data_IF_366495760168
#
_entry.id   IF_366495760168
#
_cell.length_a   1.000
_cell.length_b   1.000
_cell.length_c   1.000
_cell.angle_alpha   90.00
_cell.angle_beta   90.00
_cell.angle_gamma   90.00
#
_symmetry.space_group_name_H-M   'P 1'
#
loop_
_entity.id
_entity.type
_entity.pdbx_description
1 polymer ?
#
# COMPACT_ATOMS: atom_id res chain seq x y z
N UNK A 1 -4.72 -24.01 2.43
CA UNK A 1 -5.13 -23.45 3.59
C UNK A 1 -6.64 -23.53 3.40
N UNK A 2 -6.91 -23.33 5.15
CA UNK A 2 -8.62 -23.66 5.17
C UNK A 2 -9.09 -22.47 4.50
N UNK A 3 -10.54 -22.84 4.23
CA UNK A 3 -10.88 -21.20 3.20
C UNK A 3 -12.29 -21.11 4.74
N UNK A 4 -12.10 -19.38 4.86
CA UNK A 4 -12.84 -19.03 6.08
C UNK A 4 -13.63 -18.70 5.41
N UNK A 5 -15.21 -18.60 5.56
CA UNK A 5 -16.55 -18.58 5.09
C UNK A 5 -16.99 -17.11 5.67
N UNK A 6 -18.23 -16.64 5.09
CA UNK A 6 -18.16 -15.29 5.67
C UNK A 6 -18.89 -15.95 7.28
N UNK A 7 -19.50 -17.49 6.84
CA UNK A 7 -20.40 -17.35 8.86
C UNK A 7 -19.25 -17.65 9.38
N UNK A 8 -18.05 -18.13 9.00
CA UNK A 8 -17.22 -18.08 10.58
C UNK A 8 -16.55 -16.63 10.83
N UNK A 9 -16.69 -15.72 9.84
CA UNK A 9 -16.09 -14.70 9.98
C UNK A 9 -17.43 -13.44 10.77
N UNK A 10 -18.66 -13.74 10.21
CA UNK A 10 -20.23 -13.09 11.28
C UNK A 10 -20.03 -13.61 12.41
N UNK A 11 -20.00 -14.96 12.85
CA UNK A 11 -19.95 -15.16 13.85
C UNK A 11 -18.87 -14.86 15.16
N UNK A 12 -17.38 -14.47 14.56
CA UNK A 12 -16.64 -13.81 15.32
C UNK A 12 -16.66 -12.30 15.03
N UNK A 13 -17.70 -11.58 14.80
CA UNK A 13 -17.72 -10.22 14.82
C UNK A 13 -18.43 -10.18 15.75
N UNK A 14 -20.26 -11.06 16.06
CA UNK A 14 -20.92 -10.83 17.15
C UNK A 14 -20.44 -10.49 18.19
N UNK A 15 -18.91 -11.63 18.31
CA UNK A 15 -17.87 -11.75 19.68
C UNK A 15 -17.30 -10.56 20.31
N UNK A 16 -17.20 -9.19 19.67
CA UNK A 16 -16.50 -8.18 19.13
C UNK A 16 -17.07 -7.12 20.67
N UNK A 17 -16.35 -6.40 20.97
CA UNK A 17 -17.07 -5.08 21.31
C UNK A 17 -16.98 -4.20 20.44
N UNK A 18 -18.33 -3.02 20.20
CA UNK A 18 -18.39 -2.27 19.19
C UNK A 18 -17.64 -1.09 18.96
N UNK A 19 -16.25 -0.91 19.59
CA UNK A 19 -15.17 -0.52 19.27
C UNK A 19 -13.76 -1.14 18.45
N UNK A 20 -13.98 -2.35 18.51
CA UNK A 20 -13.36 -3.34 17.48
C UNK A 20 -14.16 -3.35 16.51
N UNK A 21 -15.42 -3.14 16.53
CA UNK A 21 -16.34 -3.41 15.12
C UNK A 21 -15.68 -2.10 14.09
N UNK A 22 -15.67 -1.07 14.46
CA UNK A 22 -15.49 0.11 14.03
C UNK A 22 -14.13 -0.03 13.58
N UNK A 23 -13.16 -0.51 13.97
CA UNK A 23 -11.71 -0.96 13.37
C UNK A 23 -11.76 -1.83 12.17
N UNK A 24 -12.64 -2.87 12.14
CA UNK A 24 -12.67 -4.28 11.13
C UNK A 24 -13.51 -3.72 10.22
N UNK A 25 -14.53 -2.71 10.28
CA UNK A 25 -15.45 -2.02 9.10
C UNK A 25 -14.36 -1.02 8.63
N UNK A 26 -13.34 -0.33 8.87
CA UNK A 26 -12.46 0.79 8.58
C UNK A 26 -11.62 -0.34 7.65
N UNK A 27 -11.13 -1.26 7.86
CA UNK A 27 -10.19 -2.15 7.50
C UNK A 27 -10.92 -2.89 6.42
N UNK A 28 -12.06 -3.63 6.47
CA UNK A 28 -12.70 -4.07 5.25
C UNK A 28 -12.98 -3.35 4.05
N UNK A 29 -13.41 -1.75 4.11
CA UNK A 29 -13.67 -0.52 3.53
C UNK A 29 -12.28 -0.29 2.46
N UNK A 30 -10.89 -0.51 3.15
CA UNK A 30 -9.88 0.29 2.74
C UNK A 30 -9.46 -1.34 2.16
N UNK A 31 -9.45 -2.57 1.75
CA UNK A 31 -9.40 -3.55 1.47
C UNK A 31 -10.66 -3.51 0.27
N UNK A 32 -11.52 -3.41 0.06
CA UNK A 32 -12.40 -2.83 -1.30
C UNK A 32 -12.45 -1.72 -1.90
N UNK A 33 -11.90 -0.52 -1.33
CA UNK A 33 -11.20 0.54 -2.04
C UNK A 33 -9.78 0.40 -2.65
N UNK A 34 -9.17 -0.71 -2.05
CA UNK A 34 -7.65 -1.45 -2.46
C UNK A 34 -8.13 -2.25 -3.76
N UNK A 35 -9.11 -3.25 -4.10
CA UNK A 35 -9.31 -3.89 -4.70
C UNK A 35 -9.67 -2.66 -5.98
N UNK A 36 -10.39 -2.14 -5.76
CA UNK A 36 -10.89 -1.09 -6.88
C UNK A 36 -9.99 -0.17 -7.39
N UNK A 37 -9.03 0.20 -6.81
CA UNK A 37 -7.96 0.49 -7.04
C UNK A 37 -6.83 0.24 -7.85
N UNK A 38 -6.52 -1.17 -7.67
CA UNK A 38 -5.93 -2.28 -8.23
C UNK A 38 -6.85 -2.87 -9.63
N UNK A 39 -7.71 -2.50 -9.62
CA UNK A 39 -8.85 -2.94 -10.77
C UNK A 39 -8.46 -1.52 -12.56
N UNK A 40 -8.12 -0.52 -11.54
CA UNK A 40 -8.24 0.54 -12.40
C UNK A 40 -6.85 1.10 -12.51
N UNK A 41 -6.37 0.11 -13.92
CA UNK A 41 -4.87 0.46 -14.13
C UNK A 41 -3.90 1.63 -14.83
N UNK A 42 -5.26 2.25 -14.63
CA UNK A 42 -4.44 3.54 -15.44
C UNK A 42 -4.14 5.17 -14.02
N UNK A 43 -4.41 4.79 -12.71
CA UNK A 43 -4.74 6.39 -12.15
C UNK A 43 -3.37 5.83 -11.34
N UNK A 44 -3.29 4.90 -10.51
CA UNK A 44 -1.77 4.95 -9.92
C UNK A 44 -0.61 4.45 -10.25
N UNK A 45 -0.43 4.13 -11.94
CA UNK A 45 0.80 3.68 -12.70
C UNK A 45 1.44 5.33 -13.24
N UNK A 46 0.47 6.19 -13.01
CA UNK A 46 1.42 7.43 -13.54
C UNK A 46 1.90 8.42 -11.93
N UNK A 47 1.37 8.37 -11.14
CA UNK A 47 1.49 8.34 -9.61
C UNK A 47 3.11 7.95 -8.75
N UNK A 48 3.31 5.93 -9.15
CA UNK A 48 3.91 5.00 -9.45
C UNK A 48 5.26 5.52 -10.27
N UNK A 49 4.84 5.93 -11.33
CA UNK A 49 5.87 5.72 -12.22
C UNK A 49 6.59 7.44 -12.32
N UNK A 50 5.74 8.65 -11.35
CA UNK A 50 6.39 9.55 -11.24
C UNK A 50 7.72 9.85 -9.70
N UNK A 51 7.17 8.75 -9.17
CA UNK A 51 7.24 7.95 -7.75
C UNK A 51 8.73 7.85 -7.70
N UNK A 52 8.82 6.59 -8.68
CA UNK A 52 9.89 5.61 -9.09
C UNK A 52 11.43 6.80 -10.10
N UNK A 53 11.03 7.42 -10.66
CA UNK A 53 11.47 8.53 -11.74
C UNK A 53 11.92 9.81 -10.67
N UNK A 54 10.94 9.99 -9.60
CA UNK A 54 12.19 10.61 -8.31
C UNK A 54 13.00 9.85 -7.27
N UNK A 55 12.91 8.81 -7.22
CA UNK A 55 14.01 7.68 -6.77
C UNK A 55 15.18 7.77 -7.25
N UNK A 56 14.84 7.78 -8.69
CA UNK A 56 16.06 7.33 -9.84
C UNK A 56 17.15 8.40 -10.15
N UNK A 57 16.21 10.05 -9.85
CA UNK A 57 17.31 11.10 -10.02
C UNK A 57 17.49 11.39 -8.70
N UNK A 58 16.90 11.22 -7.85
CA UNK A 58 18.28 10.85 -6.34
C UNK A 58 19.23 10.32 -6.06
N UNK A 59 19.13 8.88 -6.89
CA UNK A 59 20.37 7.96 -6.38
C UNK A 59 21.73 7.82 -7.43
N UNK A 60 21.53 9.16 -8.46
CA UNK A 60 21.95 9.92 -9.65
C UNK A 60 23.53 10.44 -9.00
N UNK A 61 22.81 11.41 -7.74
CA UNK A 61 23.38 12.41 -7.42
C UNK A 61 24.39 11.78 -6.17
N UNK A 62 24.31 10.52 -5.97
CA UNK A 62 25.16 10.16 -4.51
C UNK A 62 26.41 9.12 -5.54
N UNK A 63 26.68 8.92 -6.74
CA UNK A 63 27.40 8.08 -7.45
C UNK A 63 28.47 9.26 -8.14
N UNK A 64 29.14 10.49 -7.61
CA UNK A 64 29.61 11.52 -8.62
C UNK A 64 30.76 11.35 -7.55
N UNK A 65 31.45 10.63 -7.50
CA UNK A 65 32.81 11.43 -6.85
C UNK A 65 33.43 12.28 -7.19
N UNK A 66 33.50 13.26 -6.01
CA UNK A 66 34.02 14.42 -6.21
C UNK A 66 35.69 14.33 -6.73
N UNK A 67 35.72 14.81 -7.79
CA UNK A 67 37.41 14.61 -8.66
C UNK A 67 38.08 16.10 -7.85
N UNK A 68 38.68 15.03 -6.57
CA UNK A 68 39.58 15.63 -5.65
C UNK A 68 40.78 16.35 -6.69
N UNK A 69 40.76 17.70 -7.27
CA UNK A 69 42.12 17.90 -7.88
C UNK A 69 43.13 17.65 -6.99
N UNK A 70 44.23 17.06 -6.84
CA UNK A 70 45.51 17.44 -6.70
C UNK A 70 46.27 18.30 -7.72
N UNK A 71 46.72 18.67 -7.28
CA UNK A 71 48.03 20.12 -7.91
C UNK A 71 49.00 19.31 -8.96
#
# INVERSE_FOLDING_TARGET
MPSVTIADIDERLQRLPPDKLIVVYNFVSYLLERDLADLLPDADTHAHAAMLVSEAVLHCDWDRPEEIGID
#
